data_IF_937477118558
#
_entry.id   IF_937477118558
#
_cell.length_a   1.000
_cell.length_b   1.000
_cell.length_c   1.000
_cell.angle_alpha   90.00
_cell.angle_beta   90.00
_cell.angle_gamma   90.00
#
_symmetry.space_group_name_H-M   'P 1'
#
loop_
_entity.id
_entity.type
_entity.pdbx_description
1 polymer ?
#
# COMPACT_ATOMS: atom_id res chain seq x y z
N UNK A 1 6.36 -7.92 30.54
CA UNK A 1 5.37 -8.89 30.81
C UNK A 1 4.18 -8.49 30.18
N UNK A 2 3.49 -8.20 29.00
CA UNK A 2 2.78 -7.54 28.91
C UNK A 2 1.84 -9.07 28.75
N UNK A 3 0.49 -8.79 29.57
CA UNK A 3 -0.66 -9.71 30.13
C UNK A 3 -1.19 -10.18 29.22
N UNK A 4 -1.25 -11.30 28.72
CA UNK A 4 -2.51 -12.04 27.80
C UNK A 4 -3.68 -11.11 27.85
N UNK A 5 -3.92 -10.95 26.75
CA UNK A 5 -4.92 -9.81 26.21
C UNK A 5 -6.70 -10.98 26.03
N UNK A 6 -7.44 -10.64 27.34
CA UNK A 6 -8.55 -11.54 27.52
C UNK A 6 -9.53 -11.17 26.39
N UNK A 7 -9.45 -11.49 25.16
CA UNK A 7 -10.65 -11.23 24.10
C UNK A 7 -12.07 -11.63 24.29
N UNK A 8 -12.85 -10.75 24.67
CA UNK A 8 -14.12 -10.77 25.74
C UNK A 8 -14.82 -10.45 24.04
N UNK A 9 -15.31 -11.36 23.20
CA UNK A 9 -15.31 -10.98 22.01
C UNK A 9 -16.63 -10.45 21.41
N UNK A 10 -16.52 -10.06 20.21
CA UNK A 10 -18.03 -10.01 19.57
C UNK A 10 -17.62 -10.60 18.18
N UNK A 11 -16.90 -10.16 17.56
CA UNK A 11 -16.33 -11.45 16.53
C UNK A 11 -14.63 -12.12 15.88
N UNK A 12 -14.29 -13.21 16.64
CA UNK A 12 -13.30 -13.24 16.48
C UNK A 12 -12.96 -13.44 15.22
N UNK A 13 -11.56 -13.27 14.89
CA UNK A 13 -10.67 -12.71 13.53
C UNK A 13 -11.17 -13.74 12.67
N UNK A 14 -11.41 -15.36 13.28
CA UNK A 14 -12.14 -16.32 12.69
C UNK A 14 -13.09 -16.02 11.79
N UNK A 15 -14.12 -15.57 12.52
CA UNK A 15 -15.65 -15.19 12.40
C UNK A 15 -15.42 -14.41 11.55
N UNK A 16 -14.80 -12.81 11.19
CA UNK A 16 -14.73 -11.77 10.52
C UNK A 16 -13.89 -12.31 9.34
N UNK A 17 -13.27 -13.03 9.17
CA UNK A 17 -12.74 -13.76 8.23
C UNK A 17 -13.57 -15.03 7.31
N UNK A 18 -13.84 -15.90 7.99
CA UNK A 18 -15.49 -16.77 7.96
C UNK A 18 -16.09 -16.15 7.39
N UNK A 19 -16.34 -15.13 7.69
CA UNK A 19 -18.24 -13.87 6.95
C UNK A 19 -17.74 -13.10 5.88
N UNK A 20 -16.25 -12.83 5.75
CA UNK A 20 -16.50 -12.23 4.85
C UNK A 20 -15.76 -12.82 3.25
N UNK A 21 -16.60 -13.60 2.46
CA UNK A 21 -16.47 -13.49 1.00
C UNK A 21 -15.59 -12.88 -0.09
N UNK A 22 -15.96 -11.33 0.26
CA UNK A 22 -15.22 -10.47 -0.74
C UNK A 22 -13.81 -10.55 0.01
N UNK A 23 -13.07 -10.80 1.36
CA UNK A 23 -11.70 -10.74 1.51
C UNK A 23 -11.28 -11.31 0.86
N UNK A 24 -11.47 -12.72 0.25
CA UNK A 24 -10.97 -14.03 -0.80
C UNK A 24 -11.01 -13.14 -2.03
N UNK A 25 -11.42 -12.58 -2.29
CA UNK A 25 -11.32 -12.02 -3.69
C UNK A 25 -11.93 -12.51 -5.00
N UNK A 26 -13.01 -14.09 -4.14
CA UNK A 26 -13.84 -14.82 -4.95
C UNK A 26 -14.95 -14.25 -5.20
N UNK A 27 -15.53 -13.31 -5.05
CA UNK A 27 -16.94 -12.19 -4.83
C UNK A 27 -17.62 -13.22 -4.34
N UNK A 28 -17.93 -14.38 -3.90
CA UNK A 28 -18.90 -15.66 -3.34
C UNK A 28 -17.88 -16.63 -2.22
N UNK A 29 -18.47 -16.69 -1.16
CA UNK A 29 -17.96 -18.01 0.54
C UNK A 29 -17.14 -18.85 -0.73
N UNK A 30 -15.95 -19.36 -0.50
CA UNK A 30 -15.41 -20.44 -0.77
C UNK A 30 -16.45 -21.56 -0.19
N UNK A 31 -16.71 -22.82 -0.93
CA UNK A 31 -17.69 -23.65 -0.91
C UNK A 31 -17.30 -25.05 0.32
N UNK A 32 -16.30 -25.19 0.11
CA UNK A 32 -15.02 -26.20 0.95
C UNK A 32 -13.72 -25.60 0.98
N UNK A 33 -12.70 -26.95 1.59
CA UNK A 33 -11.85 -25.96 2.36
C UNK A 33 -10.79 -26.07 1.35
N UNK A 34 -10.88 -26.77 -0.20
CA UNK A 34 -10.51 -26.48 -0.91
C UNK A 34 -10.09 -25.03 -1.96
N UNK A 35 -10.90 -25.03 -1.59
CA UNK A 35 -11.48 -23.48 -2.16
C UNK A 35 -10.95 -22.43 -1.41
N UNK A 36 -11.32 -22.25 0.26
CA UNK A 36 -10.81 -21.70 1.17
C UNK A 36 -9.63 -21.49 0.88
N UNK A 37 -8.61 -22.86 0.40
CA UNK A 37 -7.02 -23.04 0.79
C UNK A 37 -6.56 -22.14 -0.43
N UNK A 38 -6.69 -22.50 -1.44
CA UNK A 38 -6.21 -21.50 -3.02
C UNK A 38 -6.75 -20.18 -2.76
N UNK A 39 -7.81 -19.71 -2.18
CA UNK A 39 -7.89 -18.18 -2.27
C UNK A 39 -7.14 -17.76 -0.70
N UNK A 40 -6.89 -18.52 -0.08
CA UNK A 40 -5.77 -18.04 1.06
C UNK A 40 -4.48 -17.50 0.54
N UNK A 41 -4.15 -18.54 -0.43
CA UNK A 41 -2.79 -18.72 -1.00
C UNK A 41 -2.76 -17.58 -2.16
N UNK A 42 -3.89 -17.29 -2.84
CA UNK A 42 -3.72 -16.23 -4.01
C UNK A 42 -4.20 -14.68 -3.06
N UNK A 43 -4.33 -14.72 -1.74
CA UNK A 43 -5.16 -13.26 -0.86
C UNK A 43 -3.55 -13.01 -0.08
N UNK A 44 -2.96 -13.93 -0.50
CA UNK A 44 -1.57 -13.79 0.19
C UNK A 44 -1.49 -14.01 1.54
N UNK A 45 -2.33 -14.63 1.97
CA UNK A 45 -2.84 -15.30 3.76
C UNK A 45 -2.45 -16.50 3.57
N UNK A 46 -1.51 -17.10 4.12
CA UNK A 46 -1.33 -18.55 4.45
C UNK A 46 -1.66 -18.81 6.11
N UNK A 47 -2.26 -20.51 5.82
CA UNK A 47 -2.68 -20.71 7.35
C UNK A 47 -4.36 -20.67 7.41
N UNK A 48 -5.00 -20.00 6.57
CA UNK A 48 -6.16 -19.77 7.23
C UNK A 48 -7.45 -20.69 6.62
N UNK A 49 -6.68 -22.43 6.17
CA UNK A 49 -7.45 -22.79 6.68
C UNK A 49 -7.49 -23.93 7.90
N UNK A 50 -5.72 -23.93 8.44
CA UNK A 50 -5.94 -24.89 9.70
C UNK A 50 -6.42 -23.89 10.92
N UNK A 51 -5.97 -22.39 10.60
CA UNK A 51 -6.98 -21.30 11.42
C UNK A 51 -8.29 -21.87 11.68
N UNK A 52 -9.04 -21.73 10.50
CA UNK A 52 -10.62 -21.87 10.79
C UNK A 52 -11.20 -23.05 11.31
N UNK A 53 -10.38 -24.77 10.72
CA UNK A 53 -10.75 -25.43 11.24
C UNK A 53 -10.21 -25.58 12.94
N UNK A 54 -9.48 -25.09 13.34
CA UNK A 54 -9.10 -25.15 14.88
C UNK A 54 -10.48 -24.37 15.75
N UNK A 55 -11.14 -23.60 14.75
CA UNK A 55 -11.98 -22.67 15.62
C UNK A 55 -12.97 -23.04 15.63
N UNK A 56 -13.54 -24.41 14.81
CA UNK A 56 -14.62 -24.96 14.60
C UNK A 56 -15.29 -24.35 13.11
N UNK A 57 -14.97 -23.42 12.19
CA UNK A 57 -15.57 -22.90 11.53
C UNK A 57 -15.32 -23.06 10.39
N UNK A 58 -14.83 -24.37 9.96
CA UNK A 58 -14.52 -24.89 8.59
C UNK A 58 -14.27 -26.42 9.39
N UNK A 59 -15.37 -27.68 8.46
CA UNK A 59 -14.83 -29.33 8.36
C UNK A 59 -14.00 -29.20 7.28
N UNK A 60 -12.92 -29.40 7.21
CA UNK A 60 -11.56 -29.91 6.31
C UNK A 60 -10.97 -31.34 6.75
N UNK A 61 -10.95 -32.15 5.28
CA UNK A 61 -10.45 -33.42 5.37
C UNK A 61 -9.09 -32.99 5.19
N UNK A 62 -8.86 -34.38 6.26
CA UNK A 62 -6.99 -34.24 6.97
C UNK A 62 -6.43 -33.94 5.70
N UNK A 63 -6.46 -34.69 4.41
CA UNK A 63 -5.05 -34.52 3.23
C UNK A 63 -5.07 -32.94 3.20
N UNK A 64 -6.28 -32.08 2.95
CA UNK A 64 -6.24 -30.77 2.77
C UNK A 64 -5.89 -29.78 3.99
N UNK A 65 -6.06 -30.58 5.51
CA UNK A 65 -5.72 -29.70 6.31
C UNK A 65 -3.85 -30.15 6.44
N UNK A 66 -3.27 -30.90 6.40
CA UNK A 66 -1.93 -31.47 5.94
C UNK A 66 -1.25 -30.52 4.82
N UNK A 67 -1.87 -30.42 3.98
CA UNK A 67 -1.59 -29.61 2.32
C UNK A 67 -1.51 -27.98 2.99
N UNK A 68 -2.18 -27.66 4.08
CA UNK A 68 -2.67 -26.21 4.22
C UNK A 68 -1.29 -25.83 5.65
N UNK A 69 -1.20 -27.05 6.14
CA UNK A 69 -0.31 -26.89 7.15
C UNK A 69 1.66 -27.22 6.87
N UNK A 70 1.68 -27.73 5.48
CA UNK A 70 3.10 -27.66 4.75
C UNK A 70 2.87 -26.24 4.28
N UNK A 71 2.28 -25.53 3.73
CA UNK A 71 2.04 -23.94 2.79
C UNK A 71 2.34 -23.06 4.35
N UNK A 72 1.86 -23.23 5.37
CA UNK A 72 1.58 -22.64 6.21
C UNK A 72 3.40 -22.32 6.85
N UNK A 73 4.01 -23.49 6.83
CA UNK A 73 4.85 -23.48 7.45
C UNK A 73 6.13 -22.93 6.27
N UNK A 74 5.92 -23.34 4.86
CA UNK A 74 6.59 -22.72 3.54
C UNK A 74 6.80 -21.19 4.05
N UNK A 75 5.27 -20.69 4.04
CA UNK A 75 5.39 -19.53 3.85
C UNK A 75 6.30 -18.80 4.78
N UNK A 76 5.69 -19.37 6.47
CA UNK A 76 6.93 -18.99 7.48
C UNK A 76 8.07 -18.83 7.31
N UNK A 77 8.47 -19.55 6.84
CA UNK A 77 10.19 -19.78 6.11
C UNK A 77 10.38 -18.92 5.83
N UNK A 78 9.82 -18.41 4.71
CA UNK A 78 10.00 -17.45 3.68
C UNK A 78 9.80 -16.11 4.39
N UNK A 79 8.81 -16.31 5.10
CA UNK A 79 8.35 -14.95 6.03
C UNK A 79 9.84 -14.61 6.83
N UNK A 80 10.32 -15.66 7.33
CA UNK A 80 11.23 -15.72 8.29
C UNK A 80 12.94 -15.29 7.85
N UNK A 81 13.24 -15.50 6.49
CA UNK A 81 14.01 -15.33 5.38
C UNK A 81 14.08 -14.11 5.10
N UNK A 82 12.85 -13.75 4.62
CA UNK A 82 13.09 -12.32 4.66
C UNK A 82 13.07 -11.35 5.48
N UNK A 83 12.99 -10.90 6.85
CA UNK A 83 13.04 -10.48 8.19
C UNK A 83 14.03 -10.46 8.57
N UNK A 84 15.62 -11.96 7.99
CA UNK A 84 16.63 -11.81 8.52
C UNK A 84 17.33 -11.04 7.88
N UNK A 85 16.63 -11.26 6.19
CA UNK A 85 17.57 -9.75 5.38
C UNK A 85 16.98 -8.06 5.11
N UNK A 86 15.65 -7.90 5.94
CA UNK A 86 15.08 -6.73 5.99
C UNK A 86 15.88 -6.33 7.36
N UNK A 87 16.29 -7.21 8.39
CA UNK A 87 17.27 -6.83 9.64
C UNK A 87 18.82 -6.63 8.77
N UNK A 88 18.96 -7.42 8.00
CA UNK A 88 20.53 -6.88 7.53
C UNK A 88 21.00 -5.32 7.21
N UNK A 89 19.74 -5.24 6.07
CA UNK A 89 19.57 -3.87 5.85
C UNK A 89 19.28 -2.44 6.73
N UNK A 90 18.55 -3.17 7.85
CA UNK A 90 17.94 -2.29 8.33
C UNK A 90 19.46 -2.03 9.34
N UNK A 91 20.29 -2.79 9.72
CA UNK A 91 21.47 -2.85 10.73
C UNK A 91 22.55 -1.99 9.84
N UNK A 92 22.49 -2.12 8.44
CA UNK A 92 23.65 -1.94 7.89
C UNK A 92 23.66 -0.32 8.39
N UNK A 93 22.17 0.16 7.35
CA UNK A 93 21.66 1.51 7.31
C UNK A 93 22.29 2.36 9.11
N UNK A 94 21.60 1.69 10.21
CA UNK A 94 21.73 2.06 11.25
C UNK A 94 22.85 2.41 12.06
N UNK A 95 23.69 1.28 11.43
CA UNK A 95 25.43 1.43 11.57
C UNK A 95 26.12 3.01 11.13
N UNK A 96 24.80 3.56 10.11
CA UNK A 96 25.79 4.81 9.96
C UNK A 96 24.86 5.65 10.74
N UNK A 97 24.25 5.56 11.81
CA UNK A 97 23.65 6.75 12.37
C UNK A 97 22.11 7.02 12.75
N UNK A 98 21.75 6.42 10.86
CA UNK A 98 20.17 6.53 10.23
C UNK A 98 19.27 5.73 10.79
N UNK A 99 18.21 6.47 11.33
CA UNK A 99 17.31 6.36 11.47
C UNK A 99 16.55 5.24 10.35
N UNK A 100 16.27 4.48 10.65
CA UNK A 100 15.28 3.42 9.49
C UNK A 100 14.06 2.43 10.24
N UNK A 101 12.79 2.64 9.50
CA UNK A 101 11.58 1.93 9.75
C UNK A 101 11.27 0.67 8.58
N UNK A 102 10.57 -0.17 8.89
CA UNK A 102 10.27 -1.04 8.14
C UNK A 102 8.38 -0.49 7.66
N UNK A 103 7.84 -0.01 6.82
CA UNK A 103 6.68 0.26 6.01
C UNK A 103 5.82 -0.80 6.73
N UNK A 104 5.95 -1.81 5.74
CA UNK A 104 5.31 -2.61 5.51
C UNK A 104 5.74 -4.22 5.87
N UNK A 105 5.60 -5.12 5.06
CA UNK A 105 5.88 -6.29 5.57
C UNK A 105 5.70 -7.40 6.37
N UNK A 106 7.44 -7.82 6.99
CA UNK A 106 7.10 -8.58 8.08
C UNK A 106 7.33 -7.74 9.12
N UNK A 107 7.89 -6.32 9.62
CA UNK A 107 7.71 -5.91 10.59
C UNK A 107 6.18 -5.54 11.24
N UNK A 108 5.32 -5.50 10.12
CA UNK A 108 3.96 -5.42 10.53
C UNK A 108 3.20 -6.79 10.47
N UNK A 109 3.57 -8.02 9.52
CA UNK A 109 3.62 -9.35 10.34
C UNK A 109 3.55 -9.66 12.02
N UNK A 110 4.47 -9.50 12.21
CA UNK A 110 4.96 -9.44 13.58
C UNK A 110 4.61 -9.06 14.82
N UNK A 111 4.03 -8.14 14.34
CA UNK A 111 3.23 -7.28 15.47
C UNK A 111 1.75 -7.38 15.54
N UNK A 112 1.40 -8.30 14.14
CA UNK A 112 -0.57 -7.95 14.31
C UNK A 112 -0.87 -9.45 14.05
N UNK A 113 0.22 -9.93 13.25
CA UNK A 113 -0.37 -11.65 12.60
C UNK A 113 -0.36 -12.33 13.43
N UNK A 114 -1.59 -13.41 13.96
CA UNK A 114 -1.35 -14.26 15.18
C UNK A 114 -0.33 -15.79 13.96
N UNK A 115 0.11 -16.47 15.48
CA UNK A 115 1.07 -17.74 15.04
C UNK A 115 0.78 -18.62 13.81
N UNK A 116 -0.20 -18.96 13.91
CA UNK A 116 -1.52 -19.59 12.70
C UNK A 116 -1.39 -19.15 11.22
N UNK A 117 -1.11 -17.66 11.04
CA UNK A 117 -1.04 -17.11 9.96
C UNK A 117 0.03 -16.53 9.34
N UNK A 118 0.40 -16.72 8.24
CA UNK A 118 1.55 -15.98 8.12
C UNK A 118 1.08 -14.94 6.24
N UNK A 119 1.72 -13.90 6.98
CA UNK A 119 1.61 -12.85 5.69
C UNK A 119 2.64 -13.17 4.85
N UNK A 120 2.67 -13.28 3.30
CA UNK A 120 3.44 -13.76 1.83
C UNK A 120 3.86 -12.47 1.77
N UNK A 121 5.13 -11.65 1.93
CA UNK A 121 5.57 -10.36 1.60
C UNK A 121 6.79 -10.64 0.48
N UNK A 122 6.39 -9.96 0.10
CA UNK A 122 6.76 -9.69 -1.70
C UNK A 122 8.44 -8.81 -2.02
N UNK A 123 8.65 -8.16 -1.20
CA UNK A 123 9.40 -6.60 -0.61
C UNK A 123 9.92 -6.74 0.51
N UNK A 124 10.69 -5.74 1.01
CA UNK A 124 11.13 -5.06 1.78
C UNK A 124 11.05 -3.66 1.73
N UNK A 125 9.78 -3.17 2.32
CA UNK A 125 10.19 -0.79 2.28
C UNK A 125 10.86 -0.63 3.69
N UNK A 126 11.82 -0.04 3.41
CA UNK A 126 12.18 0.92 4.46
C UNK A 126 12.69 2.49 4.22
N UNK A 127 11.45 2.78 5.17
CA UNK A 127 11.64 4.53 5.00
C UNK A 127 13.24 4.82 5.93
N UNK A 128 13.63 6.14 5.67
CA UNK A 128 14.72 6.66 5.98
C UNK A 128 13.88 8.19 6.06
N UNK A 129 14.72 9.70 6.85
CA UNK A 129 14.52 10.70 6.47
C UNK A 129 15.11 11.29 5.08
N UNK A 130 14.42 11.80 4.25
CA UNK A 130 15.46 12.44 3.41
C UNK A 130 16.63 13.06 3.12
N UNK A 131 16.90 13.53 4.31
CA UNK A 131 18.35 14.05 4.54
C UNK A 131 19.30 12.87 4.43
N UNK A 132 18.94 11.63 4.84
CA UNK A 132 20.11 10.75 5.05
C UNK A 132 19.51 9.64 3.80
N UNK A 133 18.97 10.19 3.14
CA UNK A 133 18.19 8.64 1.79
C UNK A 133 19.73 8.76 1.32
N UNK A 134 20.81 9.38 0.58
CA UNK A 134 21.52 9.02 -0.17
C UNK A 134 22.88 8.20 0.64
N UNK A 135 22.77 8.45 2.05
CA UNK A 135 23.87 7.73 2.88
C UNK A 135 23.43 6.50 3.11
N UNK A 136 22.01 6.02 3.13
CA UNK A 136 21.52 5.35 3.75
C UNK A 136 21.56 4.29 2.17
N UNK A 137 20.77 5.06 1.14
CA UNK A 137 21.41 4.16 -0.29
C UNK A 137 22.89 3.51 -0.48
N UNK A 138 23.93 4.30 0.05
CA UNK A 138 25.35 4.01 0.06
C UNK A 138 25.77 2.87 1.13
N UNK A 139 24.80 2.54 2.09
CA UNK A 139 24.73 1.38 2.97
C UNK A 139 23.99 0.34 2.72
N UNK A 140 22.99 0.49 1.77
CA UNK A 140 22.38 -0.85 1.12
C UNK A 140 22.96 -1.26 0.15
N UNK A 141 24.24 -0.90 -0.19
CA UNK A 141 24.95 -1.12 -1.77
C UNK A 141 25.84 -1.81 -0.79
N UNK A 142 26.41 -1.46 0.27
CA UNK A 142 27.84 -2.83 0.74
C UNK A 142 27.07 -3.95 1.09
N UNK A 143 25.72 -4.40 0.95
CA UNK A 143 25.47 -5.64 1.34
C UNK A 143 25.01 -6.47 -0.59
N UNK A 144 25.43 -5.96 -1.43
CA UNK A 144 25.71 -6.15 -3.01
C UNK A 144 23.97 -6.06 -3.39
N UNK A 145 23.64 -5.36 -2.41
CA UNK A 145 21.75 -4.62 -3.19
C UNK A 145 22.83 -3.67 -4.80
N UNK A 146 21.94 -3.70 -5.66
CA UNK A 146 21.88 -3.19 -7.08
C UNK A 146 21.06 -2.59 -7.46
N UNK A 147 20.75 -1.09 -8.31
CA UNK A 147 19.70 -0.53 -8.37
C UNK A 147 18.83 -1.41 -9.66
N UNK A 148 17.86 -1.80 -9.30
CA UNK A 148 16.94 -2.38 -10.41
C UNK A 148 17.38 -1.68 -11.75
N UNK A 149 17.37 -0.25 -11.76
CA UNK A 149 16.95 0.54 -13.11
C UNK A 149 17.80 1.53 -12.94
N UNK A 150 18.62 1.98 -13.44
CA UNK A 150 19.96 3.32 -12.91
C UNK A 150 19.11 4.52 -14.12
N UNK A 151 18.34 4.21 -15.06
CA UNK A 151 17.45 5.16 -15.84
C UNK A 151 16.09 5.52 -14.97
N UNK A 152 15.61 4.58 -14.37
CA UNK A 152 14.82 5.04 -13.39
C UNK A 152 14.71 5.47 -12.02
N UNK A 153 15.91 4.83 -11.34
CA UNK A 153 16.35 5.37 -10.27
C UNK A 153 16.73 7.05 -10.59
N UNK A 154 17.22 7.48 -11.49
CA UNK A 154 17.55 8.98 -11.57
C UNK A 154 16.08 9.55 -12.17
N UNK A 155 15.78 9.00 -12.48
CA UNK A 155 14.02 9.63 -12.34
C UNK A 155 13.18 9.56 -11.36
N UNK A 156 13.38 8.67 -9.93
CA UNK A 156 13.06 8.59 -8.91
C UNK A 156 13.64 9.65 -8.36
N UNK A 157 14.65 9.26 -7.99
CA UNK A 157 15.56 10.86 -7.23
C UNK A 157 14.96 12.00 -7.10
N UNK A 158 14.45 12.56 -8.79
CA UNK A 158 13.97 13.48 -9.11
C UNK A 158 12.54 14.12 -8.84
N UNK A 159 11.91 13.03 -8.73
CA UNK A 159 10.41 12.65 -9.36
C UNK A 159 9.54 12.06 -8.64
N UNK A 160 9.74 10.70 -8.01
CA UNK A 160 9.53 10.15 -6.82
C UNK A 160 10.34 9.77 -5.57
N UNK A 161 10.04 9.28 -4.41
CA UNK A 161 10.59 9.14 -3.35
C UNK A 161 11.47 7.87 -2.87
N UNK A 162 10.98 6.55 -3.91
CA UNK A 162 11.28 5.55 -3.30
C UNK A 162 12.57 5.27 -4.45
N UNK A 163 13.74 4.30 -4.10
CA UNK A 163 14.61 3.66 -5.21
C UNK A 163 14.49 2.22 -5.05
N UNK A 164 13.98 1.42 -5.78
CA UNK A 164 14.41 -0.24 -5.81
C UNK A 164 15.45 -0.82 -5.95
N UNK A 165 15.92 -1.80 -5.28
CA UNK A 165 17.01 -2.30 -5.11
C UNK A 165 16.98 -3.91 -5.20
N UNK A 166 17.76 -4.79 -5.54
CA UNK A 166 17.45 -6.10 -5.78
C UNK A 166 19.04 -6.79 -5.64
N UNK A 167 18.83 -7.81 -5.46
CA UNK A 167 20.51 -8.51 -4.52
C UNK A 167 19.63 -10.42 -5.26
N UNK A 168 20.32 -10.81 -5.52
CA UNK A 168 20.27 -12.25 -6.18
C UNK A 168 19.76 -13.26 -5.12
N UNK A 169 18.68 -14.07 -5.16
CA UNK A 169 18.07 -14.48 -4.32
C UNK A 169 17.80 -14.15 -3.12
N UNK A 170 16.99 -12.93 -3.63
CA UNK A 170 16.72 -11.80 -2.08
C UNK A 170 15.40 -11.40 -2.79
N UNK A 171 14.75 -11.08 -1.94
CA UNK A 171 13.27 -9.62 -2.19
C UNK A 171 14.04 -8.76 -2.61
N UNK A 172 13.21 -7.80 -3.50
CA UNK A 172 13.23 -6.72 -3.53
C UNK A 172 13.07 -5.42 -2.39
N UNK A 173 13.79 -4.61 -2.43
CA UNK A 173 13.98 -4.07 -1.47
C UNK A 173 13.96 -2.01 -1.72
N UNK A 174 12.56 -2.10 -1.69
CA UNK A 174 12.23 -0.22 -1.46
C UNK A 174 12.59 0.55 -0.46
N UNK A 175 14.05 1.57 -0.42
CA UNK A 175 14.14 2.26 0.36
C UNK A 175 13.73 3.83 -0.41
N UNK A 176 12.72 3.98 0.97
CA UNK A 176 12.07 5.22 0.63
C UNK A 176 12.69 6.78 1.87
N UNK A 177 12.50 7.84 1.10
CA UNK A 177 12.14 9.35 1.74
C UNK A 177 11.16 9.86 2.19
N UNK A 178 9.97 9.06 1.73
CA UNK A 178 9.07 9.79 2.00
C UNK A 178 7.91 8.67 2.23
N UNK A 179 6.79 8.38 3.08
CA UNK A 179 6.18 7.25 3.59
C UNK A 179 5.11 6.49 2.13
N UNK A 180 4.32 8.00 1.91
CA UNK A 180 3.51 7.74 -0.05
C UNK A 180 3.24 9.03 -0.70
N UNK A 181 3.40 8.69 -1.68
CA UNK A 181 2.81 10.01 -2.42
C UNK A 181 1.93 9.45 -3.51
N UNK A 182 0.65 9.82 -3.00
CA UNK A 182 -0.32 9.16 -3.60
C UNK A 182 -1.44 10.55 -3.31
N UNK A 183 -2.61 10.15 -5.20
CA UNK A 183 -3.55 11.26 -4.84
C UNK A 183 -3.27 12.97 -4.58
N UNK A 184 -2.12 12.74 -5.33
CA UNK A 184 -1.59 14.06 -5.19
C UNK A 184 -1.42 14.90 -3.64
N UNK A 185 -1.09 13.92 -2.36
CA UNK A 185 -0.52 14.10 -1.67
C UNK A 185 0.94 13.55 -1.12
N UNK A 186 1.46 14.19 -0.34
CA UNK A 186 2.45 13.17 0.38
C UNK A 186 2.50 12.94 1.89
N UNK A 187 2.79 11.59 2.59
CA UNK A 187 2.44 12.04 3.73
C UNK A 187 4.91 11.65 3.64
N UNK A 188 5.00 12.94 4.45
CA UNK A 188 6.39 12.75 4.71
C UNK A 188 7.29 11.56 5.59
N UNK A 189 8.45 11.16 5.69
CA UNK A 189 8.59 10.60 6.72
C UNK A 189 9.03 10.49 7.88
N UNK A 190 9.29 11.78 8.01
CA UNK A 190 9.06 12.85 9.64
C UNK A 190 7.84 12.77 10.37
N UNK A 191 6.62 12.36 9.14
CA UNK A 191 5.08 12.56 10.14
C UNK A 191 4.83 11.11 10.18
N UNK A 192 5.20 9.95 9.57
CA UNK A 192 4.76 8.51 10.14
C UNK A 192 5.71 8.26 11.12
N UNK A 193 7.07 8.56 11.08
CA UNK A 193 8.19 7.77 11.78
C UNK A 193 7.35 8.44 13.70
N UNK A 194 7.95 8.10 14.49
CA UNK A 194 7.53 7.59 16.08
C UNK A 194 8.86 7.98 16.92
N UNK A 195 9.09 7.03 17.49
CA UNK A 195 10.16 6.65 18.39
C UNK A 195 11.32 6.05 17.49
N UNK A 196 12.39 5.92 17.24
CA UNK A 196 13.18 5.64 16.46
C UNK A 196 13.33 4.30 16.26
N UNK A 197 13.19 3.66 14.72
CA UNK A 197 12.70 1.88 14.34
C UNK A 197 11.19 2.06 14.55
N UNK A 198 10.18 2.92 15.10
CA UNK A 198 9.07 2.71 15.08
C UNK A 198 8.01 3.78 14.30
N UNK A 199 7.05 3.56 13.41
CA UNK A 199 5.96 4.25 13.19
C UNK A 199 4.97 4.64 14.40
N UNK A 200 4.47 5.70 14.82
CA UNK A 200 3.00 6.16 15.11
C UNK A 200 2.12 5.87 14.58
N UNK A 201 1.41 5.05 15.74
CA UNK A 201 0.17 3.99 15.57
C UNK A 201 -0.88 4.91 14.59
N UNK A 202 -1.40 6.07 14.91
CA UNK A 202 -2.32 6.86 14.02
C UNK A 202 -2.15 7.11 12.91
N UNK A 203 -0.45 7.28 12.64
CA UNK A 203 0.36 7.56 11.17
C UNK A 203 0.03 6.54 10.62
N UNK A 204 0.77 5.05 10.99
CA UNK A 204 0.83 4.13 10.42
C UNK A 204 -0.29 3.53 9.29
N UNK A 205 -1.52 3.47 10.55
CA UNK A 205 -2.89 3.32 9.86
C UNK A 205 -3.73 3.83 8.66
N UNK A 206 -3.14 5.26 8.91
CA UNK A 206 -3.54 6.24 7.64
C UNK A 206 -2.58 6.26 6.41
N UNK A 207 -0.96 5.31 6.84
CA UNK A 207 -0.70 5.54 5.92
C UNK A 207 -0.81 3.95 5.02
N UNK A 208 -1.72 3.00 5.70
CA UNK A 208 -1.54 1.64 5.46
C UNK A 208 -2.88 1.78 4.78
N UNK A 209 -4.52 2.54 4.86
CA UNK A 209 -4.95 2.37 4.56
C UNK A 209 -4.87 3.60 2.89
N UNK A 210 -4.18 4.28 2.99
CA UNK A 210 -4.11 5.30 1.34
C UNK A 210 -3.18 4.30 0.73
N UNK A 211 -2.20 3.79 1.46
CA UNK A 211 -1.40 2.49 0.07
C UNK A 211 -2.58 1.75 -0.04
N UNK A 212 -3.32 1.12 1.06
CA UNK A 212 -4.08 0.26 -0.02
C UNK A 212 -4.98 0.53 -0.39
N UNK A 213 -5.97 1.97 -0.12
CA UNK A 213 -6.56 2.68 -1.19
C UNK A 213 -5.90 2.84 -2.46
N UNK A 214 -4.87 3.19 -2.78
CA UNK A 214 -3.91 3.95 -4.13
C UNK A 214 -3.84 2.44 -4.87
N UNK A 215 -3.97 1.05 -4.50
CA UNK A 215 -4.07 0.07 -4.89
C UNK A 215 -5.73 -0.62 -5.12
N UNK A 216 -6.62 0.65 -4.93
CA UNK A 216 -7.60 -0.15 -4.69
C UNK A 216 -8.43 -1.35 -4.02
N UNK A 217 -7.76 -2.11 -3.22
CA UNK A 217 -7.38 -3.12 -2.20
C UNK A 217 -7.48 -4.35 -3.19
N UNK A 218 -6.50 -3.80 -3.79
CA UNK A 218 -6.68 -5.29 -5.40
C UNK A 218 -5.96 -6.77 -4.63
N UNK A 219 -5.16 -6.50 -3.55
CA UNK A 219 -4.75 -7.48 -2.98
C UNK A 219 -5.32 -7.71 -1.26
N UNK A 220 -5.96 -8.92 -1.43
CA UNK A 220 -6.79 -9.42 0.10
C UNK A 220 -6.01 -8.79 1.29
N UNK A 221 -4.60 -8.93 1.01
CA UNK A 221 -3.71 -9.27 2.54
C UNK A 221 -4.04 -7.97 2.58
N UNK A 222 -4.23 -6.49 2.44
CA UNK A 222 -4.22 -5.24 2.96
C UNK A 222 -5.44 -4.92 3.77
N UNK A 223 -6.65 -5.72 3.39
CA UNK A 223 -8.14 -5.50 4.07
C UNK A 223 -7.22 -6.47 5.09
N UNK A 224 -6.58 -7.56 5.20
CA UNK A 224 -6.28 -8.06 6.46
C UNK A 224 -5.58 -7.42 7.20
N UNK A 225 -4.23 -7.15 7.01
CA UNK A 225 -3.54 -5.92 7.66
C UNK A 225 -4.18 -5.01 8.29
N UNK A 226 -5.10 -3.88 7.19
CA UNK A 226 -5.80 -3.08 8.27
C UNK A 226 -6.94 -3.44 9.53
N UNK A 227 -7.49 -4.53 9.07
CA UNK A 227 -8.56 -5.28 10.16
C UNK A 227 -7.49 -5.69 11.66
N UNK A 228 -6.33 -6.38 11.59
CA UNK A 228 -5.54 -7.17 12.32
C UNK A 228 -4.91 -5.82 12.61
N UNK A 229 -4.31 -4.94 12.19
CA UNK A 229 -3.79 -3.63 13.24
C UNK A 229 -5.07 -2.82 13.98
N UNK A 230 -5.98 -2.50 13.62
CA UNK A 230 -7.15 -1.55 14.51
C UNK A 230 -7.21 -2.73 15.48
N UNK A 231 -7.14 -4.17 15.22
CA UNK A 231 -7.23 -4.96 17.08
C UNK A 231 -6.21 -4.48 17.35
N UNK A 232 -5.05 -4.89 16.74
CA UNK A 232 -4.01 -4.92 17.77
C UNK A 232 -3.63 -3.28 18.65
N UNK A 233 -4.59 -2.62 17.92
CA UNK A 233 -4.16 -0.67 18.35
C UNK A 233 -5.59 -0.39 19.10
N UNK A 234 -6.17 -1.13 20.63
CA UNK A 234 -7.42 -0.52 20.48
C UNK A 234 -7.36 1.00 21.41
N UNK A 235 -6.12 1.51 21.62
CA UNK A 235 -5.93 2.98 21.34
C UNK A 235 -6.27 4.26 20.88
N UNK A 236 -6.10 3.46 19.48
CA UNK A 236 -6.63 4.62 18.23
C UNK A 236 -7.75 5.35 18.81
N UNK A 237 -7.30 6.32 18.42
CA UNK A 237 -8.60 7.84 18.53
C UNK A 237 -9.45 8.12 17.20
N UNK A 238 -10.08 7.61 16.37
CA UNK A 238 -10.91 8.07 14.98
C UNK A 238 -10.90 9.50 14.87
N UNK A 239 -10.83 10.28 16.08
CA UNK A 239 -10.97 11.51 15.52
C UNK A 239 -9.37 12.46 15.16
N UNK A 240 -8.24 11.36 16.03
CA UNK A 240 -6.98 11.57 15.44
C UNK A 240 -6.67 11.02 13.83
N UNK A 241 -6.54 10.01 13.45
CA UNK A 241 -7.13 9.60 12.52
C UNK A 241 -7.82 10.56 11.13
N UNK A 242 -8.91 10.97 11.50
CA UNK A 242 -9.87 12.24 10.84
C UNK A 242 -8.60 13.24 10.36
N UNK A 243 -8.22 13.81 11.51
CA UNK A 243 -7.69 15.21 11.88
C UNK A 243 -6.13 14.67 10.87
N UNK A 244 -5.59 13.28 11.03
CA UNK A 244 -4.76 13.23 10.27
C UNK A 244 -4.52 13.07 8.99
N UNK A 245 -5.79 12.62 8.46
CA UNK A 245 -6.22 12.25 7.30
C UNK A 245 -6.64 13.25 6.61
N UNK A 246 -7.02 14.61 7.36
CA UNK A 246 -7.53 15.66 6.17
C UNK A 246 -6.03 16.46 6.51
N UNK A 247 -5.31 16.44 7.53
CA UNK A 247 -4.01 17.21 7.61
C UNK A 247 -3.12 16.57 6.05
N UNK A 248 -2.96 15.43 5.44
CA UNK A 248 -2.04 14.89 4.69
C UNK A 248 -3.64 14.78 3.20
N UNK A 249 -3.92 15.58 3.26
CA UNK A 249 -5.24 15.46 2.30
C UNK A 249 -5.94 14.26 1.75
N UNK A 250 -5.64 13.07 2.81
CA UNK A 250 -6.06 11.65 2.27
C UNK A 250 -7.26 11.78 3.11
N UNK A 251 -8.30 12.50 3.41
CA UNK A 251 -9.33 12.27 3.58
C UNK A 251 -10.24 11.27 3.29
N UNK A 252 -10.36 11.42 1.96
CA UNK A 252 -11.37 10.74 0.85
C UNK A 252 -10.56 9.02 0.95
N UNK A 253 -9.12 8.83 1.04
CA UNK A 253 -8.50 7.44 0.52
C UNK A 253 -8.79 6.84 2.07
N UNK A 254 -8.73 7.36 2.81
CA UNK A 254 -9.41 6.87 4.20
C UNK A 254 -10.54 6.48 4.39
N UNK A 255 -11.83 7.36 3.85
CA UNK A 255 -13.17 7.03 4.21
C UNK A 255 -13.74 6.20 3.39
N UNK A 256 -12.67 5.69 1.61
CA UNK A 256 -12.53 4.70 1.30
C UNK A 256 -12.55 3.27 1.87
N UNK A 257 -11.65 3.51 3.08
CA UNK A 257 -10.78 2.31 3.30
C UNK A 257 -11.52 1.85 4.68
N UNK A 258 -12.35 3.11 5.29
CA UNK A 258 -13.30 2.87 6.09
C UNK A 258 -14.57 1.99 5.60
N UNK A 259 -15.10 2.29 4.34
CA UNK A 259 -16.44 1.80 3.74
C UNK A 259 -15.86 0.54 3.37
N UNK A 260 -14.60 0.49 2.71
CA UNK A 260 -14.27 -1.02 2.04
C UNK A 260 -14.21 -2.06 3.29
N UNK A 261 -13.61 -1.74 4.53
CA UNK A 261 -13.94 -2.50 5.44
C UNK A 261 -14.99 -2.99 6.30
N UNK A 262 -16.17 -1.93 6.34
CA UNK A 262 -17.03 -2.17 6.10
C UNK A 262 -17.74 -2.77 5.40
N UNK A 263 -17.81 -2.72 4.18
CA UNK A 263 -18.79 -3.43 3.39
C UNK A 263 -17.80 -5.16 3.41
N UNK A 264 -16.58 -5.19 3.26
CA UNK A 264 -16.22 -6.30 3.35
C UNK A 264 -16.00 -7.29 4.84
N UNK A 265 -15.85 -6.66 6.08
CA UNK A 265 -16.21 -7.56 7.58
C UNK A 265 -17.02 -7.14 7.95
N UNK A 266 -17.91 -6.32 7.44
CA UNK A 266 -19.32 -6.20 8.21
C UNK A 266 -19.03 -5.08 8.97
N UNK A 267 -19.98 -4.05 10.03
CA UNK A 267 -20.07 -2.77 11.11
C UNK A 267 -19.39 -3.17 11.93
N UNK A 268 -19.21 -4.59 12.42
CA UNK A 268 -18.46 -4.97 13.83
C UNK A 268 -16.66 -5.14 13.37
N UNK A 269 -16.43 -4.15 12.23
CA UNK A 269 -14.92 -4.71 12.06
C UNK A 269 -14.08 -3.53 11.90
N UNK A 270 -14.97 -1.90 12.50
CA UNK A 270 -14.82 -1.33 12.94
C UNK A 270 -14.98 -0.77 14.41
N UNK A 271 -14.26 -0.21 15.28
CA UNK A 271 -14.85 -0.03 17.01
C UNK A 271 -15.13 1.27 16.52
N UNK A 272 -15.52 2.19 15.64
CA UNK A 272 -16.14 3.47 15.32
C UNK A 272 -17.26 3.62 13.86
N UNK A 273 -18.15 4.59 14.34
CA UNK A 273 -19.28 4.33 13.31
C UNK A 273 -18.49 5.18 11.89
N UNK A 274 -18.65 4.28 10.55
CA UNK A 274 -18.07 4.56 9.59
C UNK A 274 -19.65 5.58 9.08
N UNK A 275 -19.20 6.72 8.47
CA UNK A 275 -20.41 7.80 7.30
C UNK A 275 -20.59 6.87 6.46
N UNK A 276 -21.79 7.15 6.10
CA UNK A 276 -22.30 6.93 4.81
C UNK A 276 -21.76 7.80 3.57
N UNK A 277 -21.57 7.09 2.29
CA UNK A 277 -20.51 7.47 1.49
C UNK A 277 -21.10 8.81 0.61
N UNK A 278 -20.67 9.65 0.57
CA UNK A 278 -21.20 10.74 -0.27
C UNK A 278 -21.16 10.84 -1.69
N UNK A 279 -21.74 11.06 -2.88
CA UNK A 279 -21.84 11.49 -3.90
C UNK A 279 -20.36 11.35 -4.57
N UNK A 280 -19.61 12.02 -4.15
CA UNK A 280 -18.13 12.46 -4.22
C UNK A 280 -17.64 11.21 -4.12
N UNK A 281 -17.59 10.60 -2.77
CA UNK A 281 -17.16 9.24 -2.46
C UNK A 281 -17.07 7.85 -3.71
N UNK A 282 -18.64 8.06 -3.91
CA UNK A 282 -19.00 7.01 -5.07
C UNK A 282 -18.54 7.15 -6.25
N UNK A 283 -18.63 8.47 -6.75
CA UNK A 283 -18.11 8.65 -7.94
C UNK A 283 -16.23 8.41 -8.24
N UNK A 284 -15.96 8.52 -6.90
CA UNK A 284 -14.36 8.55 -6.95
C UNK A 284 -13.98 7.13 -6.86
N UNK A 285 -14.70 6.58 -6.34
CA UNK A 285 -14.49 4.59 -6.22
C UNK A 285 -15.06 4.13 -7.58
N UNK A 286 -15.98 4.57 -8.03
CA UNK A 286 -16.71 4.24 -9.76
C UNK A 286 -15.21 4.44 -10.65
N UNK A 287 -14.73 5.47 -10.46
CA UNK A 287 -13.52 6.31 -11.53
C UNK A 287 -12.60 5.24 -11.28
N UNK A 288 -12.32 4.89 -10.35
CA UNK A 288 -10.93 4.33 -9.73
C UNK A 288 -10.98 2.38 -9.97
N UNK A 289 -12.07 2.40 -9.37
CA UNK A 289 -12.22 0.90 -10.29
C UNK A 289 -12.71 0.48 -11.57
N UNK A 290 -12.57 1.76 -12.52
CA UNK A 290 -12.73 1.60 -14.29
C UNK A 290 -10.94 1.75 -14.67
N UNK A 291 -10.67 2.31 -13.89
CA UNK A 291 -9.18 2.65 -14.03
C UNK A 291 -8.33 1.28 -14.01
N UNK A 292 -8.59 0.66 -13.29
CA UNK A 292 -8.13 -0.91 -12.62
C UNK A 292 -8.83 -1.78 -13.69
N UNK A 293 -9.58 -1.54 -14.05
CA UNK A 293 -10.34 -3.01 -14.83
C UNK A 293 -10.11 -2.73 -16.48
N UNK A 294 -9.89 -1.53 -17.11
CA UNK A 294 -9.32 -1.48 -18.31
C UNK A 294 -7.58 -1.15 -18.35
N UNK A 295 -7.09 -1.57 -19.03
CA UNK A 295 -6.02 -0.62 -19.75
C UNK A 295 -5.24 0.26 -18.80
N UNK A 296 -3.91 -0.38 -18.26
CA UNK A 296 -3.11 0.91 -17.80
C UNK A 296 -1.78 1.59 -18.67
N UNK A 297 -2.59 2.09 -19.72
CA UNK A 297 -2.39 2.93 -20.75
C UNK A 297 -3.06 4.15 -20.47
N UNK A 298 -3.96 4.53 -19.49
CA UNK A 298 -5.00 5.69 -19.89
C UNK A 298 -4.40 6.55 -17.92
N UNK A 299 -3.25 6.48 -17.86
CA UNK A 299 -2.65 7.65 -16.96
C UNK A 299 -3.38 8.88 -17.48
N UNK A 300 -3.32 9.26 -18.26
CA UNK A 300 -3.62 10.85 -18.99
C UNK A 300 -5.36 10.45 -18.41
N UNK A 301 -6.14 10.26 -18.67
CA UNK A 301 -7.23 10.46 -18.23
C UNK A 301 -7.60 10.49 -16.80
N UNK A 302 -6.68 9.85 -15.95
CA UNK A 302 -7.02 9.98 -14.53
C UNK A 302 -6.37 11.59 -14.16
N UNK A 303 -5.02 11.91 -14.71
CA UNK A 303 -4.93 13.38 -14.29
C UNK A 303 -6.22 14.08 -14.70
N UNK A 304 -6.97 13.90 -16.19
CA UNK A 304 -8.19 14.57 -16.09
C UNK A 304 -9.23 14.80 -15.42
N UNK A 305 -9.72 13.27 -14.41
CA UNK A 305 -10.73 13.64 -14.10
C UNK A 305 -10.38 14.01 -12.66
N UNK A 306 -8.98 13.35 -11.95
CA UNK A 306 -8.43 14.54 -11.06
C UNK A 306 -8.18 16.47 -11.19
N UNK A 307 -7.96 16.34 -12.12
CA UNK A 307 -8.15 17.61 -12.24
C UNK A 307 -10.06 18.32 -12.58
N UNK A 308 -10.77 17.55 -13.28
CA UNK A 308 -12.33 17.95 -13.12
C UNK A 308 -12.71 17.96 -11.92
N UNK A 309 -12.19 17.87 -10.50
CA UNK A 309 -12.82 17.41 -9.03
C UNK A 309 -12.13 18.53 -8.15
N UNK A 310 -11.72 19.31 -9.29
CA UNK A 310 -10.55 20.64 -8.28
C UNK A 310 -11.04 22.16 -8.76
N UNK A 311 -12.51 22.25 -8.42
CA UNK A 311 -13.24 23.86 -8.69
C UNK A 311 -12.68 24.06 -7.27
N UNK A 312 -11.50 24.24 -6.75
CA UNK A 312 -11.20 25.15 -5.36
C UNK A 312 -9.58 24.46 -4.76
N UNK A 313 -8.18 25.07 -5.35
CA UNK A 313 -7.34 25.09 -4.86
C UNK A 313 -6.34 26.16 -5.67
N UNK A 314 -6.21 27.07 -5.31
CA UNK A 314 -4.95 28.40 -5.54
C UNK A 314 -3.67 27.85 -5.82
N UNK A 315 -2.81 28.56 -6.31
CA UNK A 315 -1.49 29.00 -6.46
C UNK A 315 -0.14 28.22 -5.79
N UNK A 316 -0.57 26.69 -5.53
CA UNK A 316 1.28 26.21 -5.64
C UNK A 316 1.46 25.14 -6.23
N UNK A 317 -0.05 24.73 -7.10
CA UNK A 317 0.50 23.91 -8.35
C UNK A 317 0.76 23.93 -9.53
N UNK A 318 0.84 25.09 -9.86
CA UNK A 318 1.34 25.31 -11.38
C UNK A 318 3.63 25.02 -11.43
N UNK A 319 3.92 24.99 -10.29
CA UNK A 319 5.29 24.19 -10.45
C UNK A 319 5.18 22.72 -10.83
N UNK A 320 4.87 21.71 -10.01
CA UNK A 320 4.33 20.57 -9.99
C UNK A 320 4.12 19.82 -11.20
N UNK A 321 3.04 20.58 -11.72
CA UNK A 321 2.57 20.40 -12.97
C UNK A 321 3.52 20.58 -14.13
N UNK A 322 4.74 21.59 -14.52
CA UNK A 322 5.56 21.90 -15.71
C UNK A 322 6.21 20.63 -15.24
N UNK A 323 6.70 19.87 -14.15
CA UNK A 323 7.15 18.60 -14.02
C UNK A 323 6.84 17.32 -14.49
N UNK A 324 5.21 17.07 -14.26
CA UNK A 324 4.87 15.87 -15.01
C UNK A 324 4.45 16.36 -16.51
N UNK A 325 4.46 17.86 -17.16
CA UNK A 325 4.11 17.81 -18.19
C UNK A 325 5.38 17.36 -18.83
N UNK A 326 6.73 17.48 -18.22
CA UNK A 326 7.67 17.11 -18.90
C UNK A 326 8.05 15.93 -18.95
N UNK A 327 7.54 15.08 -17.89
CA UNK A 327 7.75 13.35 -17.77
C UNK A 327 7.16 12.88 -18.87
N UNK A 328 5.97 13.27 -19.15
CA UNK A 328 5.31 12.97 -19.91
C UNK A 328 5.41 13.07 -21.29
N UNK A 329 6.00 14.56 -21.94
CA UNK A 329 6.93 14.98 -22.77
C UNK A 329 8.23 13.70 -22.91
N UNK A 330 8.90 13.51 -21.85
CA UNK A 330 10.20 13.05 -22.11
C UNK A 330 9.68 11.32 -22.37
N UNK A 331 8.75 10.85 -21.39
CA UNK A 331 7.96 9.48 -22.64
C UNK A 331 7.93 9.53 -23.41
N UNK A 332 6.76 10.21 -23.97
CA UNK A 332 6.68 10.30 -25.49
C UNK A 332 7.63 10.11 -26.81
N UNK A 333 8.62 11.02 -25.83
CA UNK A 333 9.99 10.83 -26.94
C UNK A 333 10.53 9.56 -26.76
N UNK A 334 10.84 9.16 -26.01
CA UNK A 334 11.14 7.56 -25.58
C UNK A 334 10.41 6.83 -26.35
N UNK A 335 9.38 6.50 -25.91
CA UNK A 335 8.74 5.79 -26.74
C UNK A 335 8.78 5.98 -28.37
N UNK A 336 8.83 6.81 -28.45
CA UNK A 336 8.56 7.55 -30.58
C UNK A 336 10.54 6.64 -30.71
N UNK A 337 11.55 6.86 -29.86
CA UNK A 337 12.86 6.66 -30.08
C UNK A 337 12.94 4.60 -30.07
N UNK A 338 11.97 4.33 -29.26
CA UNK A 338 12.04 2.72 -29.10
C UNK A 338 11.10 1.90 -29.86
N UNK A 339 10.69 2.91 -31.04
CA UNK A 339 9.99 2.13 -32.53
C UNK A 339 8.29 1.68 -31.74
N UNK A 340 7.92 2.44 -31.32
CA UNK A 340 6.62 2.23 -30.49
C UNK A 340 5.79 3.54 -31.49
N UNK A 341 4.88 2.98 -32.51
CA UNK A 341 4.18 3.28 -33.21
C UNK A 341 2.85 4.58 -32.30
N UNK A 342 2.86 5.68 -32.71
CA UNK A 342 1.26 6.29 -32.29
C UNK A 342 0.22 5.72 -32.46
N UNK A 343 -0.39 5.06 -31.98
CA UNK A 343 -2.07 4.93 -32.29
C UNK A 343 -2.65 6.28 -32.96
N UNK A 344 -3.44 5.75 -34.32
CA UNK A 344 -3.94 6.68 -35.24
C UNK A 344 -4.88 7.46 -34.24
N UNK A 345 -5.43 7.68 -33.58
CA UNK A 345 -6.44 8.46 -32.66
C UNK A 345 -6.14 9.25 -31.66
N UNK A 346 -5.17 10.11 -31.79
CA UNK A 346 -5.00 11.15 -31.17
C UNK A 346 -5.99 12.10 -31.60
N UNK A 347 -6.71 14.01 -30.90
CA UNK A 347 -7.35 14.12 -31.24
C UNK A 347 -5.63 15.36 -31.56
N UNK A 348 -5.91 16.13 -32.54
CA UNK A 348 -4.62 17.27 -32.69
C UNK A 348 -4.71 18.39 -31.54
N UNK A 349 -3.14 18.71 -31.39
CA UNK A 349 -3.10 19.31 -29.96
C UNK A 349 -3.71 20.80 -30.27
N UNK A 350 -4.17 21.71 -29.02
CA UNK A 350 -4.61 22.83 -29.31
C UNK A 350 -3.50 23.70 -30.21
N UNK A 351 -3.41 24.61 -31.07
CA UNK A 351 -2.77 25.17 -31.33
C UNK A 351 -1.88 25.96 -30.52
N UNK A 352 -0.73 26.32 -30.48
CA UNK A 352 0.11 27.44 -29.82
C UNK A 352 -0.76 28.95 -29.60
N UNK A 353 -0.87 29.44 -28.25
CA UNK A 353 -1.68 30.88 -28.47
C UNK A 353 -0.79 31.72 -29.07
N UNK A 354 -1.31 32.98 -29.28
CA UNK A 354 -0.36 34.04 -29.92
C UNK A 354 0.37 34.45 -28.78
N UNK A 355 1.63 35.18 -29.18
CA UNK A 355 2.64 35.80 -28.36
C UNK A 355 1.74 36.88 -28.00
N UNK A 356 1.25 37.16 -26.82
CA UNK A 356 0.45 38.28 -26.19
C UNK A 356 1.54 39.70 -26.52
N UNK A 357 1.10 40.39 -27.12
CA UNK A 357 1.51 42.15 -27.21
C UNK A 357 1.32 42.66 -25.95
N UNK A 358 2.42 42.86 -24.77
CA UNK A 358 1.97 43.74 -24.25
C UNK A 358 1.78 45.57 -24.60
N UNK A 359 1.36 46.11 -23.98
CA UNK A 359 1.00 47.70 -24.72
C UNK A 359 2.18 47.96 -23.73
N UNK A 360 2.98 49.36 -24.91
CA UNK A 360 3.76 50.62 -24.81
C UNK A 360 2.59 51.30 -23.83
N UNK A 361 3.05 51.56 -23.09
CA UNK A 361 2.30 52.86 -22.01
C UNK A 361 2.91 53.41 -20.18
#
# INVERSE_FOLDING_TARGET
MVPPMSLSNPLAIETLIAQAPDLMGCGHRPADASQWLNAGSACGVEGLVPFLAAAGLLSVPEQILTLATERLRAAQNEQAFYRLLAQEAIGAIAACGIAVVQLKGTALADRVYPPQLARRCTDTDLLVLPQDFERAEQAVRTLDYVERSAKLAAFQRRHHHDVQFIRAASPPLDLHSCALLAFGAAIAANEVMGAPGQLEPHAELIYLAAHAAAHNFERPVWTVDLALFIRAHPQLQVRRLDQLAAQWHLARAWRHAQQHLKKTLGDSALPWSVASPTLGDRLSQATFARYQRRERHDFQRFIWYSACGLSHCDNLWRASWMGQFTALRAAGDLATQLGCNRPAQWPPLPGRPPPWSMPAG
#
